data_IF_787722682158
#
_entry.id   IF_787722682158
#
_cell.length_a   1.000
_cell.length_b   1.000
_cell.length_c   1.000
_cell.angle_alpha   90.00
_cell.angle_beta   90.00
_cell.angle_gamma   90.00
#
_symmetry.space_group_name_H-M   'P 1'
#
loop_
_entity.id
_entity.type
_entity.pdbx_description
1 polymer ?
#
# COMPACT_ATOMS: atom_id res chain seq x y z
N UNK A 1 28.09 -23.32 -14.86
CA UNK A 1 28.10 -23.61 -13.46
C UNK A 1 27.48 -22.15 -12.94
N UNK A 2 26.06 -22.45 -12.65
CA UNK A 2 25.24 -21.48 -12.22
C UNK A 2 25.17 -21.47 -10.64
N UNK A 3 24.92 -20.37 -10.71
CA UNK A 3 24.34 -19.83 -9.09
C UNK A 3 23.65 -18.74 -9.08
N UNK A 4 22.20 -19.40 -8.66
CA UNK A 4 21.49 -18.69 -9.14
C UNK A 4 20.93 -18.09 -7.43
N UNK A 5 21.49 -16.70 -6.75
CA UNK A 5 20.78 -16.06 -5.77
C UNK A 5 19.30 -15.85 -6.10
N UNK A 6 18.52 -16.40 -5.31
CA UNK A 6 16.99 -16.68 -4.72
C UNK A 6 17.05 -15.50 -3.92
N UNK A 7 17.32 -14.20 -3.39
CA UNK A 7 16.69 -13.42 -2.93
C UNK A 7 15.20 -14.04 -2.53
N UNK A 8 14.79 -14.31 -1.61
CA UNK A 8 13.48 -14.94 -0.72
C UNK A 8 12.90 -13.53 -0.34
N UNK A 9 11.70 -12.70 -1.09
CA UNK A 9 10.94 -11.89 -0.42
C UNK A 9 10.66 -11.86 1.09
N UNK A 10 11.10 -11.97 2.23
CA UNK A 10 10.45 -11.75 3.72
C UNK A 10 9.13 -10.94 3.78
N UNK A 11 8.49 -11.46 3.93
CA UNK A 11 7.52 -10.21 4.65
C UNK A 11 7.53 -9.70 5.46
N UNK A 12 6.77 -8.42 5.44
CA UNK A 12 7.31 -7.58 6.08
C UNK A 12 7.33 -7.83 7.99
N UNK A 13 8.19 -7.29 8.84
CA UNK A 13 8.14 -8.04 10.44
C UNK A 13 8.46 -6.64 10.47
N UNK A 14 8.44 -6.77 11.82
CA UNK A 14 9.27 -5.34 12.69
C UNK A 14 10.59 -5.31 12.88
N UNK A 15 11.51 -6.68 12.86
CA UNK A 15 12.60 -6.98 12.92
C UNK A 15 13.70 -6.85 11.62
N UNK A 16 12.55 -6.31 10.47
CA UNK A 16 12.90 -6.06 9.24
C UNK A 16 12.98 -4.92 8.39
N UNK A 17 12.23 -3.93 9.60
CA UNK A 17 12.25 -2.60 9.11
C UNK A 17 13.76 -1.85 9.53
N UNK A 18 14.47 -0.99 8.44
CA UNK A 18 15.55 0.04 8.16
C UNK A 18 15.34 0.52 9.81
N UNK A 19 14.05 1.23 10.19
CA UNK A 19 14.21 2.15 11.09
C UNK A 19 13.34 1.78 11.92
N UNK A 20 13.36 1.66 12.87
CA UNK A 20 12.11 1.85 14.37
C UNK A 20 12.94 2.64 15.11
N UNK A 21 12.42 3.84 15.69
CA UNK A 21 13.01 4.34 16.51
C UNK A 21 13.66 3.90 17.75
N UNK A 22 15.10 4.27 18.12
CA UNK A 22 16.04 4.07 18.89
C UNK A 22 15.41 3.99 20.63
N UNK A 23 15.08 3.10 20.97
CA UNK A 23 14.68 3.39 22.74
C UNK A 23 15.16 4.78 23.44
N UNK A 24 15.09 5.39 23.36
CA UNK A 24 15.41 6.65 24.32
C UNK A 24 15.02 6.03 25.89
N UNK A 25 15.67 6.14 26.86
CA UNK A 25 15.98 5.64 28.14
C UNK A 25 14.89 6.91 28.79
N UNK A 26 13.47 6.00 28.97
CA UNK A 26 12.60 6.55 30.06
C UNK A 26 13.25 6.69 31.32
N UNK A 27 12.83 7.23 32.51
CA UNK A 27 13.46 7.70 33.79
C UNK A 27 13.31 6.19 34.02
N UNK A 28 14.40 5.65 35.25
CA UNK A 28 13.93 4.87 36.56
C UNK A 28 13.00 4.81 37.35
N UNK A 29 12.06 3.91 36.57
CA UNK A 29 10.56 3.71 37.73
C UNK A 29 11.32 2.34 38.74
N UNK A 30 11.13 2.68 39.85
CA UNK A 30 11.63 1.81 41.54
C UNK A 30 10.45 0.65 41.10
N UNK A 31 11.56 -0.70 40.82
CA UNK A 31 10.92 -2.23 40.97
C UNK A 31 9.72 -2.19 42.03
N UNK A 32 8.80 -2.32 41.79
CA UNK A 32 7.98 -3.40 42.50
C UNK A 32 6.81 -3.70 41.59
N UNK A 33 7.27 -4.53 40.58
CA UNK A 33 6.13 -5.18 39.59
C UNK A 33 6.43 -6.93 40.03
N UNK A 34 5.68 -7.18 40.92
CA UNK A 34 5.36 -8.64 41.03
C UNK A 34 5.14 -8.91 39.59
N UNK A 35 6.55 -9.77 39.51
CA UNK A 35 6.19 -10.87 38.01
C UNK A 35 4.83 -11.67 37.95
N UNK A 36 3.66 -11.26 37.72
CA UNK A 36 2.43 -12.30 37.08
C UNK A 36 3.02 -13.43 36.46
N UNK A 37 3.87 -14.44 36.43
CA UNK A 37 3.91 -15.55 35.07
C UNK A 37 2.82 -15.51 35.09
N UNK A 38 2.11 -14.93 33.35
CA UNK A 38 0.94 -15.27 32.76
C UNK A 38 0.89 -16.54 32.83
N UNK A 39 -0.29 -17.32 33.42
CA UNK A 39 -0.08 -18.70 33.17
C UNK A 39 -0.84 -18.87 31.74
N UNK A 40 0.32 -19.48 30.63
CA UNK A 40 -0.19 -19.90 28.85
C UNK A 40 -1.22 -21.08 30.02
N UNK A 41 -2.34 -20.85 30.65
CA UNK A 41 -3.17 -22.05 30.14
C UNK A 41 -3.98 -22.09 28.59
N UNK A 42 -3.37 -23.88 28.63
CA UNK A 42 -3.63 -24.11 26.94
C UNK A 42 -5.01 -23.51 26.89
N UNK A 43 -5.41 -22.86 26.00
CA UNK A 43 -6.60 -22.59 25.27
C UNK A 43 -7.09 -23.34 24.41
N UNK A 44 -7.89 -24.45 25.38
CA UNK A 44 -8.72 -25.47 24.75
C UNK A 44 -9.91 -24.88 24.87
N UNK A 45 -10.20 -25.12 23.35
CA UNK A 45 -11.33 -24.66 22.81
C UNK A 45 -12.75 -23.61 23.16
N UNK A 46 -12.85 -22.67 22.88
CA UNK A 46 -13.73 -21.91 21.63
C UNK A 46 -13.77 -20.99 20.95
N UNK A 47 -12.42 -20.03 20.88
CA UNK A 47 -12.11 -19.25 20.04
C UNK A 47 -12.60 -19.42 18.45
N UNK A 48 -13.69 -19.44 18.24
CA UNK A 48 -14.54 -19.60 16.55
C UNK A 48 -14.36 -18.40 17.14
N UNK A 49 -13.26 -17.16 16.60
CA UNK A 49 -13.74 -16.18 16.13
C UNK A 49 -14.54 -15.96 15.34
N UNK A 50 -16.05 -15.81 15.67
CA UNK A 50 -17.36 -15.93 14.64
C UNK A 50 -17.45 -15.66 13.19
N UNK A 51 -16.85 -16.62 12.81
CA UNK A 51 -16.66 -16.80 11.10
C UNK A 51 -17.65 -15.55 10.33
N UNK A 52 -18.82 -15.62 11.34
CA UNK A 52 -19.64 -13.81 10.49
C UNK A 52 -18.98 -12.69 10.68
N UNK A 53 -18.05 -12.25 12.26
CA UNK A 53 -17.71 -11.04 12.06
C UNK A 53 -16.32 -11.09 11.54
N UNK A 54 -15.75 -11.81 10.52
CA UNK A 54 -14.71 -12.16 10.18
C UNK A 54 -15.36 -11.52 8.24
N UNK A 55 -16.41 -11.74 8.04
CA UNK A 55 -17.32 -10.89 6.85
C UNK A 55 -17.88 -9.82 7.09
N UNK A 56 -17.90 -9.09 7.80
CA UNK A 56 -18.57 -7.63 7.96
C UNK A 56 -18.04 -6.57 7.82
N UNK A 57 -16.47 -7.03 7.17
CA UNK A 57 -16.07 -5.57 5.99
C UNK A 57 -15.72 -6.19 5.21
N UNK A 58 -15.88 -6.94 4.41
CA UNK A 58 -15.72 -7.87 3.33
C UNK A 58 -14.22 -8.10 3.09
N UNK A 59 -13.70 -6.74 2.43
CA UNK A 59 -12.37 -6.93 2.00
C UNK A 59 -11.93 -5.63 2.82
N UNK A 60 -12.33 -4.95 3.76
CA UNK A 60 -11.64 -4.17 4.52
C UNK A 60 -11.12 -4.98 6.31
N UNK A 61 -11.46 -3.97 7.09
CA UNK A 61 -10.61 -4.01 8.72
C UNK A 61 -11.60 -3.51 9.53
N UNK A 62 -12.69 -4.52 10.10
CA UNK A 62 -13.63 -4.04 11.37
C UNK A 62 -12.39 -3.42 12.61
N UNK A 63 -13.27 -2.17 13.22
CA UNK A 63 -12.81 -1.64 13.95
C UNK A 63 -13.74 -0.85 14.76
N UNK A 64 -13.42 -0.92 16.24
CA UNK A 64 -14.38 -0.70 17.47
C UNK A 64 -13.43 0.99 17.45
N UNK A 65 -14.28 1.96 18.01
CA UNK A 65 -14.27 3.37 18.37
C UNK A 65 -15.23 3.67 19.21
N UNK A 66 -14.66 4.71 20.21
CA UNK A 66 -15.53 5.02 21.12
C UNK A 66 -15.98 4.36 22.53
N UNK A 67 -16.26 5.11 23.32
CA UNK A 67 -16.74 3.98 24.72
C UNK A 67 -17.47 3.29 25.01
N UNK A 68 -18.59 3.10 23.56
CA UNK A 68 -19.39 2.07 22.90
C UNK A 68 -19.01 1.09 22.35
N UNK A 69 -17.80 1.00 21.94
CA UNK A 69 -17.04 0.30 20.87
C UNK A 69 -17.85 -0.07 19.89
N UNK A 70 -18.33 1.39 18.70
CA UNK A 70 -19.09 1.30 17.92
C UNK A 70 -18.22 0.82 16.73
N UNK A 71 -18.77 -0.27 15.89
CA UNK A 71 -18.63 -0.92 14.94
C UNK A 71 -18.08 0.19 13.61
N UNK A 72 -16.83 -0.27 13.13
CA UNK A 72 -16.74 0.58 11.45
C UNK A 72 -16.09 -0.14 10.89
N UNK A 73 -16.04 0.03 9.34
CA UNK A 73 -15.09 -0.92 8.60
C UNK A 73 -14.22 -0.10 7.94
N UNK A 74 -12.61 -0.18 8.34
CA UNK A 74 -11.87 0.70 7.25
C UNK A 74 -11.88 -0.12 5.59
N UNK A 75 -12.07 0.76 5.14
CA UNK A 75 -12.17 0.38 3.16
C UNK A 75 -10.74 0.42 2.62
N UNK A 76 -10.17 -0.55 2.18
CA UNK A 76 -8.99 -0.33 1.24
C UNK A 76 -9.58 0.56 0.03
N UNK A 77 -8.49 1.73 -0.13
CA UNK A 77 -8.31 2.22 -1.49
C UNK A 77 -9.65 1.93 -2.68
N UNK A 78 -9.63 0.83 -2.92
CA UNK A 78 -10.38 0.03 -4.13
C UNK A 78 -11.97 -0.36 -3.52
N UNK A 79 -12.27 -0.43 -2.89
CA UNK A 79 -13.36 -0.91 -2.11
C UNK A 79 -14.16 0.23 -1.07
N UNK A 80 -15.62 0.23 -1.29
CA UNK A 80 -16.07 1.69 -0.54
C UNK A 80 -17.67 1.07 -0.04
N UNK A 81 -18.19 2.15 0.72
CA UNK A 81 -19.15 1.74 1.67
C UNK A 81 -19.39 1.16 2.76
N UNK A 82 -20.47 1.23 3.89
CA UNK A 82 -20.04 0.98 5.49
C UNK A 82 -19.38 -0.59 5.80
N UNK A 83 -19.31 -1.38 4.67
CA UNK A 83 -19.18 -2.63 5.00
C UNK A 83 -18.05 -3.19 3.97
N UNK A 84 -17.54 -1.97 2.74
CA UNK A 84 -16.37 -2.28 2.03
C UNK A 84 -16.97 -3.09 0.73
N UNK A 85 -18.40 -3.32 0.77
CA UNK A 85 -19.76 -4.03 0.21
C UNK A 85 -18.44 -4.14 -1.54
N UNK A 86 -18.69 -2.29 -1.76
CA UNK A 86 -19.02 -1.91 -3.33
C UNK A 86 -17.14 -1.97 -4.02
N UNK A 87 -17.06 -2.47 -4.96
CA UNK A 87 -15.58 -2.05 -5.78
C UNK A 87 -15.76 -1.00 -6.44
N UNK A 88 -14.51 -0.33 -6.28
CA UNK A 88 -15.06 0.87 -7.03
C UNK A 88 -14.12 1.12 -8.17
N UNK A 89 -14.52 1.73 -8.78
CA UNK A 89 -14.05 1.84 -10.85
C UNK A 89 -12.95 1.97 -11.17
N UNK A 90 -12.38 1.88 -12.23
CA UNK A 90 -11.36 1.94 -11.94
C UNK A 90 -10.50 1.65 -13.55
N UNK A 91 -9.34 2.71 -13.96
CA UNK A 91 -8.78 2.72 -15.08
C UNK A 91 -7.58 1.61 -14.74
N UNK A 92 -7.55 0.83 -15.48
CA UNK A 92 -6.32 -0.49 -15.10
C UNK A 92 -5.31 -0.52 -16.89
N UNK A 93 -4.19 -0.46 -16.54
CA UNK A 93 -3.42 -0.42 -17.70
C UNK A 93 -1.87 -1.00 -17.03
N UNK A 94 -1.75 -1.97 -18.08
CA UNK A 94 -0.21 -2.53 -18.34
C UNK A 94 0.79 -1.52 -18.93
N UNK A 95 1.85 -0.78 -18.06
CA UNK A 95 3.13 -0.47 -19.10
C UNK A 95 4.23 -1.03 -18.88
N UNK A 96 4.65 -1.38 -19.95
CA UNK A 96 6.35 -1.68 -20.11
C UNK A 96 6.70 -0.27 -20.65
N UNK A 97 7.88 -0.08 -19.64
CA UNK A 97 9.07 1.20 -20.36
C UNK A 97 10.15 0.50 -21.00
N UNK A 98 10.75 0.95 -22.28
CA UNK A 98 11.49 0.92 -23.44
C UNK A 98 12.86 1.36 -22.95
N UNK A 99 14.13 1.22 -22.38
CA UNK A 99 15.12 1.46 -22.10
C UNK A 99 16.01 2.16 -23.68
N UNK A 100 15.44 3.51 -23.89
CA UNK A 100 16.10 4.22 -25.02
C UNK A 100 16.72 5.50 -24.30
N UNK A 101 18.23 5.07 -24.86
CA UNK A 101 18.81 6.83 -24.19
C UNK A 101 19.27 7.02 -22.49
N UNK A 102 18.99 5.65 -21.72
CA UNK A 102 19.28 5.79 -20.08
C UNK A 102 20.36 5.05 -20.07
N UNK A 103 21.43 5.41 -19.12
CA UNK A 103 22.61 4.89 -18.26
C UNK A 103 21.77 3.74 -17.54
N UNK A 104 22.68 2.60 -17.58
CA UNK A 104 22.49 0.97 -16.55
C UNK A 104 22.04 1.54 -15.14
N UNK A 105 22.52 2.85 -14.37
CA UNK A 105 22.48 2.87 -12.83
C UNK A 105 21.49 4.19 -12.87
N UNK A 106 20.33 4.50 -14.05
CA UNK A 106 19.37 5.43 -14.18
C UNK A 106 18.47 4.55 -12.81
N UNK A 107 18.04 5.95 -12.13
CA UNK A 107 17.23 5.70 -11.40
C UNK A 107 15.46 6.63 -11.41
N UNK A 108 14.95 6.18 -11.93
CA UNK A 108 13.36 6.90 -12.35
C UNK A 108 12.23 6.85 -12.06
N UNK A 109 11.76 8.26 -11.21
CA UNK A 109 10.50 8.03 -10.95
C UNK A 109 9.80 8.44 -11.40
N UNK A 110 8.36 7.50 -11.88
CA UNK A 110 7.49 7.79 -13.10
C UNK A 110 6.17 8.27 -11.55
N UNK A 111 5.38 9.37 -12.03
CA UNK A 111 3.99 9.52 -11.68
C UNK A 111 2.88 9.81 -12.12
N UNK A 112 2.14 8.60 -12.25
CA UNK A 112 1.49 8.54 -13.23
C UNK A 112 -0.12 8.75 -12.70
N UNK A 113 -0.83 9.85 -13.16
CA UNK A 113 -1.99 10.41 -12.50
C UNK A 113 -3.11 10.16 -13.57
N UNK A 114 -4.60 10.34 -12.78
CA UNK A 114 -5.92 10.37 -13.31
C UNK A 114 -6.43 11.45 -13.17
N UNK A 115 -6.40 12.57 -14.43
CA UNK A 115 -7.08 13.82 -14.38
C UNK A 115 -8.18 13.86 -15.22
N UNK A 116 -9.44 14.61 -14.59
CA UNK A 116 -10.31 14.91 -15.12
C UNK A 116 -9.67 16.19 -16.40
N UNK A 117 -11.36 16.54 -17.27
CA UNK A 117 -11.02 17.85 -17.75
C UNK A 117 -10.87 19.16 -17.27
N UNK A 118 -11.14 19.26 -15.89
CA UNK A 118 -11.16 20.18 -14.94
C UNK A 118 -9.84 20.71 -14.38
N UNK A 119 -8.94 19.79 -14.36
CA UNK A 119 -7.83 19.88 -14.15
C UNK A 119 -7.50 19.01 -12.56
N UNK A 120 -8.45 18.38 -11.50
CA UNK A 120 -8.90 17.51 -11.05
C UNK A 120 -8.19 16.68 -11.31
N UNK A 121 -7.43 16.29 -10.06
CA UNK A 121 -6.82 14.90 -9.69
C UNK A 121 -7.29 13.63 -8.84
N UNK A 122 -7.79 12.52 -9.40
CA UNK A 122 -8.59 11.90 -9.31
C UNK A 122 -7.97 10.75 -8.08
N UNK A 123 -6.64 10.29 -8.88
CA UNK A 123 -6.07 9.45 -8.00
C UNK A 123 -4.31 9.40 -8.99
N UNK A 124 -3.52 9.46 -8.43
CA UNK A 124 -2.17 8.87 -8.64
C UNK A 124 -1.30 7.83 -8.16
N UNK A 125 -0.32 6.98 -9.03
CA UNK A 125 0.55 6.13 -8.68
C UNK A 125 1.98 6.24 -8.88
N UNK A 126 2.96 6.10 -7.57
CA UNK A 126 4.47 6.12 -8.33
C UNK A 126 4.94 5.28 -7.74
N UNK A 127 6.25 5.16 -8.86
CA UNK A 127 6.67 3.83 -9.05
C UNK A 127 8.41 4.32 -9.50
N UNK A 128 9.07 3.46 -8.50
CA UNK A 128 10.69 3.53 -9.39
C UNK A 128 11.02 2.54 -10.03
N UNK A 129 11.64 2.97 -11.45
CA UNK A 129 12.16 2.07 -12.49
C UNK A 129 13.46 2.29 -12.31
N UNK A 130 14.24 1.06 -12.46
CA UNK A 130 15.80 0.83 -12.39
C UNK A 130 16.14 0.11 -13.50
N UNK A 131 16.96 1.63 -14.59
CA UNK A 131 17.20 0.41 -15.84
C UNK A 131 17.63 -0.95 -15.94
N UNK A 132 18.40 -1.13 -14.66
CA UNK A 132 19.01 -3.02 -14.95
C UNK A 132 18.14 -3.80 -14.41
N UNK A 133 17.29 -3.48 -13.46
CA UNK A 133 16.25 -4.89 -12.79
C UNK A 133 15.07 -4.37 -13.68
N UNK A 134 14.27 -3.48 -14.48
CA UNK A 134 13.53 -3.49 -14.51
C UNK A 134 13.07 -3.34 -16.05
N UNK A 135 14.33 -3.31 -17.15
CA UNK A 135 14.10 -3.36 -18.15
C UNK A 135 13.25 -4.27 -19.25
N UNK A 136 12.75 -5.71 -18.43
CA UNK A 136 11.82 -6.50 -18.96
C UNK A 136 10.64 -6.47 -18.15
N UNK A 137 10.40 -5.52 -17.23
CA UNK A 137 8.93 -5.38 -16.12
C UNK A 137 8.01 -4.72 -16.91
N UNK A 138 6.66 -5.46 -16.50
CA UNK A 138 5.51 -5.23 -16.48
C UNK A 138 4.74 -4.49 -15.23
N UNK A 139 4.72 -3.55 -15.60
CA UNK A 139 3.76 -2.77 -14.10
C UNK A 139 2.57 -2.66 -14.11
N UNK A 140 1.45 -3.27 -13.59
CA UNK A 140 0.12 -3.18 -13.45
C UNK A 140 -0.20 -2.08 -12.89
N UNK A 141 -1.27 -1.36 -13.12
CA UNK A 141 -1.59 0.13 -12.31
C UNK A 141 -2.64 0.03 -12.48
N UNK A 142 -3.52 0.55 -11.17
CA UNK A 142 -4.66 0.71 -10.83
C UNK A 142 -4.98 2.18 -10.81
N UNK A 143 -5.76 2.96 -11.23
CA UNK A 143 -6.23 4.40 -11.02
C UNK A 143 -7.35 4.45 -10.63
N UNK A 144 -7.97 4.91 -9.45
CA UNK A 144 -9.48 4.81 -9.22
C UNK A 144 -9.69 6.45 -9.63
N UNK A 145 -10.99 6.40 -9.77
CA UNK A 145 -11.81 7.85 -9.61
C UNK A 145 -12.20 8.21 -7.89
N UNK A 146 -12.31 9.59 -7.66
CA UNK A 146 -12.45 9.91 -6.67
C UNK A 146 -13.65 9.91 -5.86
N UNK A 147 -14.48 9.89 -6.65
CA UNK A 147 -15.65 9.24 -6.21
C UNK A 147 -16.46 7.61 -6.32
N UNK A 148 -15.63 6.71 -6.53
CA UNK A 148 -15.54 5.65 -6.65
C UNK A 148 -16.32 4.82 -8.08
N UNK A 149 -16.81 5.78 -8.46
CA UNK A 149 -17.20 5.77 -10.11
C UNK A 149 -17.42 6.39 -10.74
N UNK A 150 -16.93 6.59 -11.92
CA UNK A 150 -17.10 7.54 -13.18
C UNK A 150 -17.91 8.32 -13.87
N UNK A 151 -18.03 9.22 -13.74
CA UNK A 151 -18.58 10.55 -13.80
C UNK A 151 -18.02 10.45 -15.35
N UNK A 152 -19.95 9.62 -16.36
CA UNK A 152 -20.02 9.67 -17.75
C UNK A 152 -20.00 11.20 -18.69
N UNK A 153 -20.37 12.23 -17.57
CA UNK A 153 -20.41 13.57 -18.37
C UNK A 153 -18.99 14.05 -18.59
N UNK A 154 -17.93 14.18 -17.88
CA UNK A 154 -16.65 14.44 -17.72
C UNK A 154 -15.49 13.65 -18.23
N UNK A 155 -14.90 14.11 -19.04
CA UNK A 155 -13.72 13.42 -19.69
C UNK A 155 -12.28 13.27 -18.99
N UNK A 156 -11.33 12.07 -18.81
CA UNK A 156 -10.42 11.68 -18.12
C UNK A 156 -9.46 11.57 -19.02
N UNK A 157 -8.07 11.56 -18.58
CA UNK A 157 -6.72 11.46 -19.29
C UNK A 157 -6.04 10.96 -17.88
N UNK A 158 -5.17 9.86 -18.75
CA UNK A 158 -4.11 9.40 -17.97
C UNK A 158 -2.73 10.32 -18.10
N UNK A 159 -2.36 10.81 -17.27
CA UNK A 159 -0.56 11.40 -17.19
C UNK A 159 0.34 10.40 -16.98
N UNK A 160 1.52 10.55 -17.73
CA UNK A 160 2.50 9.66 -17.00
C UNK A 160 3.58 10.91 -16.97
N UNK A 161 4.48 11.14 -16.16
CA UNK A 161 5.40 12.04 -15.75
C UNK A 161 6.75 11.11 -15.34
N UNK A 162 8.29 11.21 -15.94
CA UNK A 162 9.34 10.40 -15.61
C UNK A 162 9.86 11.91 -15.24
N UNK A 163 10.76 11.16 -13.81
CA UNK A 163 11.69 12.49 -13.58
C UNK A 163 13.03 11.72 -12.86
N UNK A 164 14.50 11.90 -13.07
CA UNK A 164 15.40 11.55 -12.65
C UNK A 164 15.66 11.43 -10.84
N UNK A 165 15.26 10.40 -10.10
CA UNK A 165 15.06 10.62 -8.52
C UNK A 165 16.34 11.43 -7.75
N UNK A 166 17.59 10.84 -8.90
CA UNK A 166 19.06 11.50 -8.21
C UNK A 166 18.81 12.89 -7.97
N UNK A 167 19.03 13.73 -9.22
CA UNK A 167 19.19 14.71 -9.85
C UNK A 167 17.65 15.72 -9.41
N UNK A 168 16.52 14.89 -9.37
CA UNK A 168 15.46 15.68 -9.44
C UNK A 168 14.68 16.48 -11.19
N UNK A 169 15.37 16.13 -12.12
CA UNK A 169 15.06 17.07 -13.03
C UNK A 169 14.32 15.93 -13.85
N UNK A 170 13.49 16.79 -14.14
CA UNK A 170 12.02 16.12 -15.33
C UNK A 170 12.83 16.04 -16.47
N UNK A 171 12.20 14.60 -16.94
CA UNK A 171 12.80 13.95 -18.15
C UNK A 171 11.47 14.32 -19.35
N UNK A 172 10.05 13.43 -19.08
CA UNK A 172 8.65 13.39 -19.89
C UNK A 172 7.60 13.42 -18.84
N UNK A 173 6.91 13.80 -19.89
CA UNK A 173 5.10 13.12 -19.74
C UNK A 173 4.72 12.73 -20.81
#
# INVERSE_FOLDING_TARGET
MDDEFRINKLPFSSQSSRSYPTRQSLPSVTEDVQHQTFPTKALENNDRLDSRLAWVCHRGILVYYGKKQNEHCLCPPSYYGNHCQYQSQRVSQTLRFRQENLDKLDVIGIIITLVDDTGCIHSHEQLTYISIHDCNGKFNIYLFYRNHRKDMTKKYTVHIDAYDEVNLNYLRS
#
